data_IF_749084300830
#
_entry.id   IF_749084300830
#
_cell.length_a   1.000
_cell.length_b   1.000
_cell.length_c   1.000
_cell.angle_alpha   90.00
_cell.angle_beta   90.00
_cell.angle_gamma   90.00
#
_symmetry.space_group_name_H-M   'P 1'
#
loop_
_entity.id
_entity.type
_entity.pdbx_description
1 polymer ?
#
# COMPACT_ATOMS: atom_id res chain seq x y z
N UNK A 1 -5.02 20.05 -11.56
CA UNK A 1 -3.28 19.70 -10.79
C UNK A 1 -2.46 19.00 -11.73
N UNK A 2 -0.98 19.27 -11.01
CA UNK A 2 -0.29 18.74 -12.11
C UNK A 2 -0.18 16.90 -11.29
N UNK A 3 -0.04 15.86 -12.10
CA UNK A 3 0.60 14.82 -11.61
C UNK A 3 1.33 14.96 -10.36
N UNK A 4 2.22 15.84 -10.89
CA UNK A 4 3.54 16.00 -9.77
C UNK A 4 3.23 16.31 -8.40
N UNK A 5 2.42 17.40 -8.67
CA UNK A 5 1.66 18.17 -7.13
C UNK A 5 0.78 16.93 -6.45
N UNK A 6 -0.34 16.03 -7.48
CA UNK A 6 -0.77 15.21 -6.79
C UNK A 6 0.13 14.11 -5.70
N UNK A 7 1.09 13.51 -6.39
CA UNK A 7 1.81 13.00 -6.21
C UNK A 7 2.62 13.28 -4.55
N UNK A 8 3.23 14.53 -4.73
CA UNK A 8 3.79 15.44 -3.88
C UNK A 8 3.12 15.58 -2.68
N UNK A 9 1.97 15.96 -2.59
CA UNK A 9 0.54 15.83 -1.69
C UNK A 9 0.28 14.37 -0.87
N UNK A 10 0.30 13.51 -2.01
CA UNK A 10 -0.20 11.96 -0.95
C UNK A 10 0.97 11.37 -0.17
N UNK A 11 2.32 11.65 -0.94
CA UNK A 11 3.63 11.56 -0.32
C UNK A 11 3.26 12.20 0.94
N UNK A 12 3.51 13.18 1.11
CA UNK A 12 3.45 14.47 2.66
C UNK A 12 2.35 13.43 3.30
N UNK A 13 0.78 13.55 2.87
CA UNK A 13 -0.01 12.60 3.42
C UNK A 13 0.40 11.21 4.10
N UNK A 14 1.02 10.39 3.37
CA UNK A 14 1.40 8.89 4.08
C UNK A 14 2.40 9.39 4.96
N UNK A 15 3.02 9.83 4.51
CA UNK A 15 4.64 10.49 5.27
C UNK A 15 3.79 10.68 7.21
N UNK A 16 2.71 11.79 7.00
CA UNK A 16 2.76 12.14 8.30
C UNK A 16 1.54 11.17 9.18
N UNK A 17 0.63 10.39 8.05
CA UNK A 17 -0.09 9.08 9.09
C UNK A 17 1.06 8.46 9.59
N UNK A 18 2.20 7.92 8.92
CA UNK A 18 3.19 6.95 9.06
C UNK A 18 4.11 7.75 10.71
N UNK A 19 4.23 8.70 10.45
CA UNK A 19 4.98 9.40 11.56
C UNK A 19 4.47 9.89 12.96
N UNK A 20 3.02 10.03 12.69
CA UNK A 20 1.54 10.55 13.82
C UNK A 20 1.21 9.23 14.29
N UNK A 21 0.23 8.51 13.45
CA UNK A 21 -0.74 7.62 13.80
C UNK A 21 -0.16 6.27 13.68
N UNK A 22 0.84 5.06 12.85
CA UNK A 22 1.14 4.31 13.17
C UNK A 22 1.17 3.78 14.40
N UNK A 23 1.34 4.31 15.57
CA UNK A 23 1.76 3.92 17.06
C UNK A 23 0.67 4.05 17.40
N UNK A 24 -0.47 4.94 17.33
CA UNK A 24 -1.54 5.36 18.26
C UNK A 24 -2.89 5.03 17.69
N UNK A 25 -3.00 3.98 16.44
CA UNK A 25 -4.26 3.48 15.85
C UNK A 25 -4.22 1.85 15.86
N UNK A 26 -3.68 1.62 16.58
CA UNK A 26 -3.45 0.00 17.03
C UNK A 26 -4.50 -0.53 17.32
N UNK A 27 -5.99 -0.94 16.52
CA UNK A 27 -6.77 -1.36 16.90
C UNK A 27 -6.31 -3.55 16.36
N UNK A 28 -6.56 -3.98 17.75
CA UNK A 28 -5.97 -5.64 17.97
C UNK A 28 -4.90 -5.79 17.37
N UNK A 29 -3.73 -4.76 17.44
CA UNK A 29 -2.42 -5.28 17.37
C UNK A 29 -1.70 -4.69 15.82
N UNK A 30 -3.08 -4.45 15.05
CA UNK A 30 -3.03 -4.02 13.55
C UNK A 30 -2.97 -2.64 13.12
N UNK A 31 -1.71 -2.14 12.65
CA UNK A 31 -2.39 -0.70 11.71
C UNK A 31 -2.30 -0.70 10.23
N UNK A 32 -3.31 0.12 9.72
CA UNK A 32 -3.65 0.09 7.98
C UNK A 32 -2.17 0.40 7.35
N UNK A 33 -2.08 -0.03 6.42
CA UNK A 33 -1.29 0.28 5.20
C UNK A 33 -1.62 1.52 4.37
N UNK A 34 -1.86 2.61 4.43
CA UNK A 34 -2.08 3.88 3.18
C UNK A 34 -1.42 3.81 2.44
N UNK A 35 -0.10 3.31 2.52
CA UNK A 35 0.63 3.42 1.77
C UNK A 35 0.20 2.52 0.15
N UNK A 36 -0.01 1.61 0.70
CA UNK A 36 -0.53 0.38 -0.48
C UNK A 36 -1.67 0.80 -0.93
N UNK A 37 -2.45 1.49 -0.10
CA UNK A 37 -4.48 1.63 -0.65
C UNK A 37 -3.65 2.72 -1.54
N UNK A 38 -3.22 4.05 -1.50
CA UNK A 38 -2.73 4.77 -2.31
C UNK A 38 -1.55 4.16 -3.54
N UNK A 39 -1.07 3.30 -2.89
CA UNK A 39 -0.63 2.85 -4.72
C UNK A 39 -1.22 2.28 -5.81
N UNK A 40 -2.33 1.33 -5.21
CA UNK A 40 -3.41 0.70 -5.86
C UNK A 40 -4.06 1.81 -6.48
N UNK A 41 -4.89 2.65 -5.61
CA UNK A 41 -5.72 4.23 -5.88
C UNK A 41 -4.59 4.29 -7.29
N UNK A 42 -3.63 4.78 -7.43
CA UNK A 42 -3.10 5.74 -8.20
C UNK A 42 -2.62 4.83 -9.79
N UNK A 43 -2.19 3.84 -8.94
CA UNK A 43 -1.97 2.73 -10.21
C UNK A 43 -3.27 2.56 -11.41
N UNK A 44 -4.50 2.25 -10.73
CA UNK A 44 -5.93 2.35 -11.42
C UNK A 44 -6.31 3.82 -12.02
N UNK A 45 -6.43 5.08 -11.77
CA UNK A 45 -6.60 5.83 -11.90
C UNK A 45 -5.99 6.38 -12.84
N UNK A 46 -4.49 6.90 -12.38
CA UNK A 46 -3.33 7.32 -13.41
C UNK A 46 -2.89 6.83 -14.18
N UNK A 47 -2.88 5.55 -13.91
CA UNK A 47 -1.89 4.70 -14.48
C UNK A 47 -0.54 4.14 -14.20
N UNK A 48 0.53 3.31 -15.05
CA UNK A 48 2.04 3.30 -14.98
C UNK A 48 3.03 4.06 -14.01
N UNK A 49 3.06 5.56 -14.90
CA UNK A 49 4.21 6.33 -14.59
C UNK A 49 4.26 6.91 -13.57
N UNK A 50 2.84 7.46 -13.14
CA UNK A 50 2.69 8.01 -11.81
C UNK A 50 2.61 7.54 -10.40
N UNK A 51 2.30 6.15 -10.74
CA UNK A 51 2.29 5.14 -9.33
C UNK A 51 3.55 4.07 -9.37
N UNK A 52 4.70 4.24 -10.21
CA UNK A 52 5.53 3.82 -10.63
C UNK A 52 6.54 5.03 -9.84
N UNK A 53 6.59 6.58 -9.57
CA UNK A 53 6.92 7.70 -9.18
C UNK A 53 6.61 7.44 -7.99
N UNK A 54 5.02 7.47 -7.66
CA UNK A 54 4.41 7.13 -5.97
C UNK A 54 5.59 6.56 -5.31
N UNK A 55 5.20 4.84 -6.04
CA UNK A 55 5.80 3.98 -5.22
C UNK A 55 7.04 3.90 -4.60
N UNK A 56 7.82 4.52 -5.36
CA UNK A 56 9.36 4.65 -5.75
C UNK A 56 9.91 5.93 -4.30
N UNK A 57 9.31 7.52 -4.59
CA UNK A 57 9.53 7.89 -3.63
C UNK A 57 8.60 7.71 -2.77
N UNK A 58 7.51 7.08 -2.40
CA UNK A 58 7.15 6.69 -1.18
C UNK A 58 7.64 5.41 -0.71
N UNK A 59 8.09 5.05 -1.09
CA UNK A 59 8.87 3.60 -0.34
C UNK A 59 10.20 4.18 0.06
N UNK A 60 10.88 4.90 -0.65
CA UNK A 60 12.23 5.73 0.23
C UNK A 60 12.91 6.23 1.01
N UNK A 61 11.11 6.97 1.08
CA UNK A 61 11.04 8.01 2.12
C UNK A 61 10.83 7.17 3.44
N UNK A 62 9.99 5.98 3.36
CA UNK A 62 9.71 5.08 4.44
C UNK A 62 10.96 4.35 4.60
N UNK A 63 11.87 3.48 3.91
CA UNK A 63 13.13 2.86 3.50
C UNK A 63 14.07 3.54 4.79
N UNK A 64 14.26 5.16 4.60
CA UNK A 64 14.76 6.50 5.63
C UNK A 64 14.25 6.22 6.76
N UNK A 65 12.83 5.80 7.03
CA UNK A 65 12.39 6.22 8.72
C UNK A 65 13.05 4.91 9.64
N UNK A 66 13.16 3.74 8.24
CA UNK A 66 13.41 1.99 9.17
C UNK A 66 14.62 1.65 7.35
N UNK A 67 16.05 2.20 8.53
CA UNK A 67 17.62 2.22 8.13
C UNK A 67 17.36 0.64 7.63
N UNK A 68 17.10 -1.03 8.53
CA UNK A 68 16.99 -2.30 8.14
C UNK A 68 16.67 -2.66 6.79
N UNK A 69 15.92 -1.34 6.38
CA UNK A 69 15.30 -1.91 4.72
C UNK A 69 15.56 -1.54 3.54
N UNK A 70 16.33 -0.57 3.66
CA UNK A 70 17.33 0.47 2.87
C UNK A 70 17.05 -0.19 1.15
N UNK A 71 16.22 0.53 0.93
CA UNK A 71 16.33 0.54 -0.96
C UNK A 71 14.63 -0.74 -1.01
N UNK A 72 14.42 -1.39 -0.55
CA UNK A 72 13.05 -2.56 -0.79
C UNK A 72 12.10 -2.09 -0.54
N UNK A 73 11.50 -1.51 -0.10
CA UNK A 73 10.43 -0.89 -0.23
C UNK A 73 9.98 -0.11 -1.44
N UNK A 74 11.25 0.46 -1.76
CA UNK A 74 10.96 1.86 -2.50
C UNK A 74 11.00 0.73 -4.03
N UNK A 75 11.72 -0.15 -3.82
CA UNK A 75 11.85 -1.34 -5.28
C UNK A 75 10.48 -1.99 -5.38
N UNK A 76 9.84 -2.50 -3.97
CA UNK A 76 8.37 -2.88 -4.17
C UNK A 76 7.59 -1.89 -4.58
N UNK A 77 7.89 -1.21 -4.11
CA UNK A 77 6.63 0.10 -4.51
C UNK A 77 6.52 0.23 -5.98
N UNK A 78 7.87 0.65 -6.58
CA UNK A 78 7.93 0.61 -8.27
C UNK A 78 7.69 -0.04 -8.71
N UNK A 79 7.92 -1.81 -8.79
CA UNK A 79 7.70 -2.70 -9.25
C UNK A 79 5.91 -2.92 -9.20
N UNK A 80 5.60 -2.58 -8.08
CA UNK A 80 4.20 -2.77 -8.07
C UNK A 80 3.16 -1.78 -8.35
N UNK A 81 3.73 -0.42 -8.31
CA UNK A 81 3.03 0.28 -9.33
C UNK A 81 2.87 0.19 -10.46
N UNK A 82 4.21 -0.17 -11.30
CA UNK A 82 4.61 -0.53 -12.79
C UNK A 82 3.40 -1.90 -13.12
N UNK A 83 3.64 -2.48 -12.47
CA UNK A 83 2.54 -3.96 -13.09
C UNK A 83 1.04 -3.95 -12.85
N UNK A 84 0.69 -2.83 -11.47
CA UNK A 84 -0.75 -2.65 -11.96
C UNK A 84 -1.12 -1.51 -12.78
N UNK A 85 -0.11 -0.52 -12.78
CA UNK A 85 -0.81 0.16 -13.76
C UNK A 85 -0.75 -0.17 -15.17
N UNK A 86 -0.03 -1.31 -15.09
CA UNK A 86 0.35 -1.79 -16.66
C UNK A 86 -0.85 -2.54 -16.70
N UNK A 87 -1.41 -3.39 -15.99
CA UNK A 87 -2.52 -3.98 -15.62
C UNK A 87 -4.11 -3.43 -15.45
N UNK A 88 -4.23 -1.95 -15.66
CA UNK A 88 -5.20 -1.54 -15.66
C UNK A 88 -6.24 -1.55 -16.77
N UNK A 89 -5.71 -1.88 -18.20
CA UNK A 89 -6.15 -1.92 -19.26
C UNK A 89 -6.55 -3.25 -19.66
N UNK A 90 -6.45 -4.17 -18.58
CA UNK A 90 -6.57 -5.54 -18.98
C UNK A 90 -8.05 -5.72 -17.80
N UNK A 91 -7.71 -5.12 -16.72
CA UNK A 91 -8.61 -5.44 -15.51
C UNK A 91 -9.66 -4.10 -15.62
N UNK A 92 -10.70 -4.75 -16.14
CA UNK A 92 -12.05 -3.91 -15.96
C UNK A 92 -12.63 -3.94 -14.52
N UNK A 93 -11.82 -3.27 -13.74
CA UNK A 93 -11.67 -3.27 -11.87
C UNK A 93 -12.76 -1.95 -11.42
N UNK A 94 -14.45 -2.08 -12.04
CA UNK A 94 -15.33 -0.99 -11.36
C UNK A 94 -15.62 -1.51 -10.12
N UNK A 95 -15.67 -2.67 -9.58
CA UNK A 95 -15.82 -3.08 -8.54
C UNK A 95 -15.18 -2.40 -7.24
N UNK A 96 -15.53 -1.83 -6.10
CA UNK A 96 -14.57 -1.34 -5.21
C UNK A 96 -13.87 -2.66 -4.20
N UNK A 97 -15.11 -3.75 -4.08
CA UNK A 97 -14.44 -5.48 -3.58
C UNK A 97 -13.45 -5.85 -3.78
N UNK A 98 -13.31 -6.04 -5.66
CA UNK A 98 -12.00 -6.19 -6.26
C UNK A 98 -10.70 -5.64 -5.48
N UNK A 99 -10.98 -3.99 -5.92
CA UNK A 99 -9.91 -3.09 -5.71
C UNK A 99 -9.54 -3.13 -4.44
N UNK A 100 -9.97 -3.24 -3.74
CA UNK A 100 -9.66 -3.67 -1.76
C UNK A 100 -9.48 -4.90 -1.80
N UNK A 101 -9.54 -5.87 -2.44
CA UNK A 101 -8.95 -7.71 -2.49
C UNK A 101 -7.52 -7.08 -3.03
N UNK A 102 -7.13 -6.96 -4.12
CA UNK A 102 -6.19 -6.35 -4.57
C UNK A 102 -4.68 -6.00 -3.90
N UNK A 103 -5.65 -4.50 -3.11
CA UNK A 103 -4.53 -4.08 -1.83
C UNK A 103 -4.29 -5.41 -0.49
N UNK A 104 -5.00 -6.00 -0.68
CA UNK A 104 -4.71 -6.81 1.05
C UNK A 104 -3.90 -7.73 0.26
N UNK A 105 -4.01 -8.12 -1.06
CA UNK A 105 -3.33 -9.18 -1.90
C UNK A 105 -1.75 -8.76 -2.15
N UNK A 106 -1.72 -7.54 -2.20
CA UNK A 106 -0.11 -6.80 -2.08
C UNK A 106 0.31 -6.73 -1.09
N UNK A 107 -0.54 -6.08 -0.29
CA UNK A 107 0.17 -5.72 1.20
C UNK A 107 0.53 -7.51 1.50
N UNK A 108 0.11 -8.70 1.31
CA UNK A 108 0.29 -9.97 1.98
C UNK A 108 1.65 -10.49 1.26
N UNK A 109 1.86 -9.95 -0.09
CA UNK A 109 2.77 -9.72 -0.98
C UNK A 109 4.17 -9.44 -0.45
N UNK A 110 3.71 -8.59 -0.12
CA UNK A 110 4.92 -7.44 0.61
C UNK A 110 5.21 -7.90 1.95
N UNK A 111 4.71 -8.27 2.60
CA UNK A 111 5.21 -8.69 3.88
C UNK A 111 5.58 -9.95 3.98
N UNK A 112 5.08 -10.96 2.84
CA UNK A 112 5.97 -12.64 2.67
C UNK A 112 7.60 -11.87 1.80
N UNK A 113 7.50 -10.54 0.82
CA UNK A 113 8.73 -10.77 0.27
C UNK A 113 9.50 -10.02 1.64
N UNK A 114 9.35 -8.96 2.68
CA UNK A 114 10.34 -8.70 3.54
C UNK A 114 10.54 -9.47 4.72
N UNK A 115 9.70 -10.16 4.45
CA UNK A 115 10.32 -11.63 5.68
C UNK A 115 11.47 -13.11 5.08
N UNK A 116 10.83 -12.55 4.07
CA UNK A 116 12.31 -13.46 3.45
C UNK A 116 13.78 -12.77 2.96
N UNK A 117 13.57 -11.42 2.67
CA UNK A 117 14.32 -10.76 2.65
C UNK A 117 15.11 -10.50 4.04
N UNK A 118 14.65 -10.56 5.14
CA UNK A 118 14.95 -9.98 6.41
C UNK A 118 14.02 -10.74 7.76
N UNK A 119 15.13 -12.35 7.82
CA UNK A 119 14.26 -13.50 8.28
C UNK A 119 14.70 -12.62 10.20
N UNK A 120 13.89 -11.90 10.80
CA UNK A 120 13.92 -11.57 12.16
C UNK A 120 13.21 -12.15 13.20
N UNK A 121 13.97 -14.00 13.14
CA UNK A 121 12.96 -14.75 14.43
C UNK A 121 14.06 -16.11 13.97
N UNK A 122 13.52 -16.74 14.95
CA UNK A 122 13.94 -18.08 14.58
C UNK A 122 12.56 -18.70 14.35
N UNK A 123 12.63 -20.16 14.08
CA UNK A 123 11.80 -21.18 13.56
C UNK A 123 10.84 -21.23 14.44
N UNK A 124 9.70 -20.86 14.34
CA UNK A 124 8.38 -20.45 15.23
C UNK A 124 7.58 -19.29 15.23
N UNK A 125 8.83 -18.07 15.20
CA UNK A 125 8.70 -16.65 15.25
C UNK A 125 7.79 -16.12 14.07
N UNK A 126 7.92 -17.47 12.49
CA UNK A 126 7.07 -16.52 11.45
C UNK A 126 5.34 -16.74 11.49
N UNK A 127 4.97 -18.25 12.43
CA UNK A 127 3.86 -18.36 12.31
C UNK A 127 2.89 -17.64 13.38
N UNK A 128 4.12 -17.11 14.75
CA UNK A 128 3.33 -15.88 15.25
C UNK A 128 2.88 -14.54 14.95
N UNK A 129 3.97 -14.65 14.14
CA UNK A 129 3.99 -13.53 13.12
C UNK A 129 2.63 -12.77 11.92
N UNK A 130 2.28 -14.09 11.59
CA UNK A 130 1.56 -14.58 10.75
C UNK A 130 0.16 -13.99 11.50
N UNK A 131 0.01 -14.96 12.41
CA UNK A 131 -1.47 -14.83 13.48
C UNK A 131 -1.40 -13.67 14.30
N UNK A 132 -0.47 -13.27 14.98
CA UNK A 132 -0.70 -12.28 15.92
C UNK A 132 -0.43 -10.63 15.16
N UNK A 133 -0.01 -10.81 13.54
CA UNK A 133 0.53 -9.30 13.35
C UNK A 133 -0.29 -8.79 11.57
N UNK A 134 0.21 -10.14 10.74
CA UNK A 134 -0.23 -10.02 9.55
C UNK A 134 -1.87 -9.84 8.99
N UNK A 135 -2.36 -11.12 9.97
CA UNK A 135 -4.29 -11.21 9.77
C UNK A 135 -4.62 -10.06 10.26
N UNK A 136 -4.21 -9.45 11.77
CA UNK A 136 -5.44 -7.92 12.13
C UNK A 136 -5.03 -7.36 10.74
N UNK A 137 -3.94 -6.79 10.66
CA UNK A 137 -3.59 -5.39 9.57
C UNK A 137 -3.77 -5.86 8.34
N UNK A 138 -3.98 -7.04 7.55
CA UNK A 138 -4.43 -7.33 6.34
C UNK A 138 -6.33 -6.94 6.63
N UNK A 139 -6.86 -7.84 7.99
CA UNK A 139 -8.07 -7.29 7.60
C UNK A 139 -8.34 -5.80 7.97
N UNK A 140 -7.84 -5.41 8.67
CA UNK A 140 -7.48 -3.57 8.87
C UNK A 140 -7.58 -2.42 7.37
N UNK A 141 -6.37 -2.91 6.82
CA UNK A 141 -5.85 -2.65 5.09
C UNK A 141 -7.51 -2.98 4.48
N UNK A 142 -7.89 -3.75 4.56
CA UNK A 142 -9.11 -4.25 3.80
C UNK A 142 -10.41 -3.44 4.26
N UNK A 143 -10.93 -3.42 5.32
CA UNK A 143 -11.77 -2.70 5.55
C UNK A 143 -11.34 -0.96 5.14
N UNK A 144 -10.57 -0.19 5.68
CA UNK A 144 -9.83 0.89 5.48
C UNK A 144 -9.97 1.14 3.70
N UNK A 145 -9.33 0.21 2.64
CA UNK A 145 -9.44 0.24 1.30
C UNK A 145 -11.07 -0.04 0.64
N UNK A 146 -11.31 -0.57 1.46
CA UNK A 146 -13.04 -0.99 0.79
C UNK A 146 -13.58 0.67 0.64
N UNK A 147 -13.53 1.06 2.40
CA UNK A 147 -14.22 2.70 2.69
C UNK A 147 -13.79 3.38 1.87
N UNK A 148 -12.58 3.60 1.54
CA UNK A 148 -11.45 4.45 0.56
C UNK A 148 -12.37 3.84 -1.00
N UNK A 149 -12.04 3.28 -1.30
CA UNK A 149 -12.63 3.09 -2.65
C UNK A 149 -14.21 3.11 -3.03
N UNK A 150 -14.86 3.16 -1.63
CA UNK A 150 -16.52 3.18 -2.20
C UNK A 150 -16.88 4.50 -1.89
N UNK A 151 -15.77 5.56 -1.18
CA UNK A 151 -16.49 6.97 -1.10
C UNK A 151 -15.73 7.77 -2.27
N UNK A 152 -14.45 7.22 -2.54
CA UNK A 152 -14.31 7.86 -3.88
C UNK A 152 -15.14 7.28 -5.44
N UNK A 153 -15.73 6.15 -5.10
CA UNK A 153 -16.79 5.76 -6.44
C UNK A 153 -18.10 6.74 -6.01
N UNK A 154 -18.25 7.09 -5.20
CA UNK A 154 -19.87 7.87 -4.85
C UNK A 154 -19.74 8.85 -5.44
N UNK A 155 -18.83 9.52 -5.15
CA UNK A 155 -18.05 11.53 -5.71
C UNK A 155 -17.86 11.07 -7.17
N UNK A 156 -18.08 10.06 -8.16
CA UNK A 156 -18.29 10.06 -9.44
C UNK A 156 -17.32 11.22 -10.42
N UNK A 157 -16.26 11.10 -10.07
CA UNK A 157 -15.35 12.00 -10.43
C UNK A 157 -14.21 11.62 -11.44
N UNK A 158 -14.00 10.05 -11.44
CA UNK A 158 -12.89 9.96 -12.56
C UNK A 158 -13.50 8.83 -13.56
N UNK A 159 -13.94 9.32 -14.63
CA UNK A 159 -14.36 8.72 -15.92
C UNK A 159 -12.76 7.81 -16.30
N UNK A 160 -13.56 6.61 -16.26
CA UNK A 160 -12.27 5.66 -16.24
C UNK A 160 -12.05 5.68 -18.15
#
# INVERSE_FOLDING_TARGET
MSAAALVLILIVVTLAYQINFRGRIELFGGTPDLNIILLVFLSLSYGRGVALSFGFLAGLFLDALAPHFLGATALLGSVTGYLLGSLKAKLLIENPWVRAGISVAIFCLWEVFLILLYPSGGPGSFGNYLRGQLFPCAVYTYLVALLFFWIFQKRGGVSW
#
